data_IF_173849370221
#
_entry.id   IF_173849370221
#
_cell.length_a   1.000
_cell.length_b   1.000
_cell.length_c   1.000
_cell.angle_alpha   90.00
_cell.angle_beta   90.00
_cell.angle_gamma   90.00
#
_symmetry.space_group_name_H-M   'P 1'
#
loop_
_entity.id
_entity.type
_entity.pdbx_description
1 polymer ?
#
# COMPACT_ATOMS: atom_id res chain seq x y z
N UNK A 1 3.52 -19.02 -5.98
CA UNK A 1 3.03 -19.90 -6.05
C UNK A 1 0.98 -19.67 -6.41
N UNK A 2 0.55 -20.37 -6.75
CA UNK A 2 -0.91 -20.15 -7.07
C UNK A 2 -1.68 -19.89 -5.90
N UNK A 3 -1.50 -21.07 -5.30
CA UNK A 3 -1.78 -21.34 -4.08
C UNK A 3 -1.99 -20.48 -3.16
N UNK A 4 -0.32 -19.71 -2.97
CA UNK A 4 -0.12 -18.44 -1.97
C UNK A 4 -0.95 -17.41 -1.98
N UNK A 5 -1.09 -17.11 -3.77
CA UNK A 5 -1.53 -16.07 -4.19
C UNK A 5 -3.34 -16.00 -3.78
N UNK A 6 -4.06 -17.13 -3.83
CA UNK A 6 -5.22 -17.45 -3.43
C UNK A 6 -5.61 -17.26 -1.98
N UNK A 7 -4.48 -17.40 -1.14
CA UNK A 7 -4.10 -17.42 0.05
C UNK A 7 -4.66 -15.95 0.38
N UNK A 8 -3.45 -15.09 0.00
CA UNK A 8 -3.59 -14.01 0.18
C UNK A 8 -5.38 -13.01 -0.06
N UNK A 9 -5.30 -13.40 -1.01
CA UNK A 9 -7.39 -12.94 -1.52
C UNK A 9 -7.89 -13.13 -0.41
N UNK A 10 -7.45 -14.54 0.45
CA UNK A 10 -8.73 -15.28 1.23
C UNK A 10 -8.29 -14.43 3.03
N UNK A 11 -6.90 -14.11 3.12
CA UNK A 11 -6.82 -13.88 4.30
C UNK A 11 -7.01 -12.44 4.84
N UNK A 12 -7.09 -11.52 3.61
CA UNK A 12 -7.35 -10.26 3.78
C UNK A 12 -8.39 -9.83 4.57
N UNK A 13 -8.40 -9.56 5.83
CA UNK A 13 -9.54 -9.36 6.84
C UNK A 13 -10.77 -8.24 6.30
N UNK A 14 -12.13 -8.75 6.67
CA UNK A 14 -12.62 -7.65 6.14
C UNK A 14 -12.71 -6.26 7.01
N UNK A 15 -12.30 -5.53 6.68
CA UNK A 15 -12.68 -4.07 7.04
C UNK A 15 -13.78 -2.88 6.52
N UNK A 16 -13.60 -2.23 7.22
CA UNK A 16 -14.10 -1.14 7.19
C UNK A 16 -14.37 -0.77 5.81
N UNK A 17 -15.72 -0.51 5.10
CA UNK A 17 -15.64 -0.84 3.23
C UNK A 17 -15.73 -1.79 2.81
N UNK A 18 -16.21 -2.82 3.09
CA UNK A 18 -16.25 -4.08 2.58
C UNK A 18 -17.07 -3.81 0.94
N UNK A 19 -16.59 -3.95 0.09
CA UNK A 19 -17.09 -4.19 -1.06
C UNK A 19 -18.05 -5.08 -1.27
N UNK A 20 -19.73 -4.73 -1.78
CA UNK A 20 -20.73 -5.55 -1.80
C UNK A 20 -21.47 -5.60 -2.86
N UNK A 21 -21.71 -6.51 -3.19
CA UNK A 21 -22.22 -6.87 -4.55
C UNK A 21 -23.58 -7.47 -4.96
N UNK A 22 -24.30 -6.97 -3.85
CA UNK A 22 -25.79 -7.54 -4.05
C UNK A 22 -26.77 -6.61 -4.74
N UNK A 23 -26.33 -5.21 -4.65
CA UNK A 23 -26.58 -4.65 -5.71
C UNK A 23 -25.91 -3.53 -6.44
N UNK A 24 -26.26 -3.03 -7.72
CA UNK A 24 -25.56 -2.08 -7.81
C UNK A 24 -25.08 -1.01 -7.29
N UNK A 25 -26.42 -0.32 -6.76
CA UNK A 25 -25.90 1.27 -5.84
C UNK A 25 -24.93 0.33 -4.80
N UNK A 26 -25.10 -0.55 -4.63
CA UNK A 26 -24.40 -1.11 -3.28
C UNK A 26 -22.73 -1.12 -3.24
N UNK A 27 -22.60 -1.83 -4.91
CA UNK A 27 -21.86 -2.29 -5.54
C UNK A 27 -20.64 -0.75 -5.95
N UNK A 28 -21.06 0.05 -6.10
CA UNK A 28 -20.86 1.12 -6.35
C UNK A 28 -20.94 2.55 -5.58
N UNK A 29 -21.40 2.19 -4.14
CA UNK A 29 -20.88 2.57 -3.21
C UNK A 29 -19.48 2.39 -2.86
N UNK A 30 -19.59 0.67 -2.22
CA UNK A 30 -18.12 0.33 -1.50
C UNK A 30 -17.27 0.35 -1.91
N UNK A 31 -17.48 0.59 -3.33
CA UNK A 31 -16.08 0.93 -4.51
C UNK A 31 -15.70 1.81 -3.99
N UNK A 32 -16.40 2.70 -3.89
CA UNK A 32 -15.49 4.38 -4.49
C UNK A 32 -15.26 4.84 -2.65
N UNK A 33 -16.22 3.92 -1.68
CA UNK A 33 -15.56 4.49 -0.52
C UNK A 33 -13.97 3.40 -0.51
N UNK A 34 -13.89 2.40 -1.19
CA UNK A 34 -12.67 1.57 -0.67
C UNK A 34 -11.45 2.36 -1.80
N UNK A 35 -11.77 3.25 -2.98
CA UNK A 35 -10.67 4.19 -3.05
C UNK A 35 -10.41 5.40 -2.68
N UNK A 36 -11.48 5.96 -1.74
CA UNK A 36 -11.40 7.21 -1.17
C UNK A 36 -10.49 6.90 0.34
N UNK A 37 -10.70 5.31 0.85
CA UNK A 37 -10.06 5.13 1.83
C UNK A 37 -8.41 4.90 1.42
N UNK A 38 -8.61 3.81 0.48
CA UNK A 38 -6.82 3.94 -0.50
C UNK A 38 -6.12 5.29 -0.70
N UNK A 39 -6.87 6.17 -0.91
CA UNK A 39 -5.86 7.55 -1.42
C UNK A 39 -5.99 7.89 -0.27
N UNK A 40 -6.58 7.86 1.06
CA UNK A 40 -6.02 8.05 2.63
C UNK A 40 -5.29 7.47 3.40
N UNK A 41 -4.86 6.53 3.10
CA UNK A 41 -3.52 5.62 3.81
C UNK A 41 -2.44 5.68 2.24
N UNK A 42 -2.75 6.36 1.13
CA UNK A 42 -1.31 6.71 0.30
C UNK A 42 -0.56 8.19 0.67
N UNK A 43 -1.59 9.05 1.73
CA UNK A 43 -1.69 10.59 1.92
C UNK A 43 -0.89 9.72 3.58
N UNK A 44 -1.35 8.93 4.31
CA UNK A 44 -0.61 8.77 5.63
C UNK A 44 1.39 8.18 5.24
N UNK A 45 0.93 7.60 3.76
CA UNK A 45 2.50 7.46 3.37
C UNK A 45 3.51 8.39 3.32
N UNK A 46 2.78 9.71 2.30
CA UNK A 46 3.29 10.68 2.23
C UNK A 46 3.82 11.84 3.10
N UNK A 47 2.85 11.30 4.43
CA UNK A 47 3.29 12.40 5.67
C UNK A 47 4.80 11.83 6.10
N UNK A 48 4.82 10.25 6.03
CA UNK A 48 5.74 9.77 6.71
C UNK A 48 7.12 9.90 6.16
N UNK A 49 7.08 10.25 5.01
CA UNK A 49 7.85 10.28 3.71
C UNK A 49 8.45 12.22 4.27
N UNK A 50 7.64 12.85 4.78
CA UNK A 50 7.88 14.22 4.95
C UNK A 50 8.53 14.28 6.46
N UNK A 51 8.47 13.33 7.29
CA UNK A 51 8.30 12.63 8.67
C UNK A 51 9.87 12.29 8.47
N UNK A 52 10.36 11.48 7.22
CA UNK A 52 12.22 10.85 7.46
C UNK A 52 12.64 12.37 6.97
N UNK A 53 12.56 13.01 6.39
CA UNK A 53 13.33 14.48 5.95
C UNK A 53 13.41 15.39 6.91
N UNK A 54 12.35 15.44 7.99
CA UNK A 54 12.56 16.66 8.84
C UNK A 54 13.15 16.12 10.15
N UNK A 55 12.92 14.95 10.28
CA UNK A 55 13.92 13.71 11.00
C UNK A 55 15.37 13.87 10.80
N UNK A 56 15.47 14.10 9.29
CA UNK A 56 16.67 13.58 8.72
C UNK A 56 17.82 15.13 9.13
N UNK A 57 16.97 16.31 9.04
CA UNK A 57 17.74 17.74 9.47
C UNK A 57 18.15 17.67 10.77
N UNK A 58 16.72 17.19 11.77
CA UNK A 58 17.01 17.12 13.04
C UNK A 58 18.97 16.79 13.34
N UNK A 59 18.36 15.31 12.60
CA UNK A 59 19.95 14.55 13.15
C UNK A 59 21.26 15.66 12.74
N UNK A 60 20.72 16.13 11.27
CA UNK A 60 22.38 16.58 10.86
C UNK A 60 22.24 17.49 11.97
N UNK A 61 21.42 18.41 12.57
CA UNK A 61 21.98 19.58 12.91
C UNK A 61 22.60 19.10 14.78
N UNK A 62 22.44 17.55 14.45
CA UNK A 62 22.72 17.33 16.29
C UNK A 62 24.32 16.96 16.34
N UNK A 63 24.83 16.80 15.11
CA UNK A 63 26.11 16.47 14.53
C UNK A 63 26.50 15.40 13.39
N UNK A 64 24.97 14.69 13.60
CA UNK A 64 25.63 13.05 12.83
C UNK A 64 25.69 13.46 11.51
N UNK A 65 26.59 12.55 10.65
CA UNK A 65 27.00 13.17 9.24
C UNK A 65 25.65 12.56 8.51
N UNK A 66 25.62 12.70 7.32
CA UNK A 66 24.33 12.53 6.53
C UNK A 66 24.15 11.09 6.42
N UNK A 67 25.07 10.38 6.10
CA UNK A 67 24.36 8.65 6.11
C UNK A 67 24.08 8.29 7.27
N UNK A 68 24.61 8.79 8.55
CA UNK A 68 24.21 8.32 9.47
C UNK A 68 22.42 8.48 9.90
N UNK A 69 22.66 9.77 9.37
CA UNK A 69 21.23 10.82 10.02
C UNK A 69 20.12 10.15 9.16
N UNK A 70 20.13 9.47 7.89
CA UNK A 70 19.63 8.94 7.13
C UNK A 70 19.12 7.42 7.37
N UNK A 71 20.30 6.73 8.04
CA UNK A 71 19.84 5.62 8.31
C UNK A 71 18.99 5.68 9.55
N UNK A 72 19.00 6.46 10.39
CA UNK A 72 18.42 6.52 11.77
C UNK A 72 17.23 7.10 11.05
N UNK A 73 17.36 8.09 10.04
CA UNK A 73 15.76 8.90 10.26
C UNK A 73 15.27 7.51 9.51
N UNK A 74 15.20 6.68 8.92
CA UNK A 74 14.45 5.67 8.05
C UNK A 74 13.96 4.68 9.26
N UNK A 75 14.89 4.13 10.04
CA UNK A 75 14.74 3.33 11.01
C UNK A 75 13.33 4.12 11.62
N UNK A 76 13.32 5.04 12.31
CA UNK A 76 12.43 5.78 12.65
C UNK A 76 10.74 5.48 12.07
N UNK A 77 10.74 5.73 10.87
CA UNK A 77 9.87 5.38 9.98
C UNK A 77 9.06 4.33 9.32
N UNK A 78 10.26 2.96 9.90
CA UNK A 78 10.08 2.12 9.25
C UNK A 78 8.75 0.94 9.50
N UNK A 79 8.68 0.82 11.06
CA UNK A 79 7.71 -0.13 11.16
C UNK A 79 5.95 0.34 10.68
N UNK A 80 6.09 2.05 10.95
CA UNK A 80 4.62 2.84 10.64
C UNK A 80 4.88 2.59 9.17
N UNK A 81 5.55 3.05 8.52
CA UNK A 81 5.57 2.72 6.48
C UNK A 81 5.26 1.29 6.27
N UNK A 82 5.66 0.24 7.00
CA UNK A 82 4.86 -0.94 6.68
C UNK A 82 3.67 -1.44 6.49
N UNK A 83 3.12 -0.84 7.70
CA UNK A 83 1.75 -0.61 7.99
C UNK A 83 0.98 0.31 7.08
N UNK A 84 1.41 0.78 6.62
CA UNK A 84 0.29 1.81 5.73
C UNK A 84 1.00 1.08 4.31
N UNK A 85 1.55 0.69 4.33
CA UNK A 85 1.98 -0.29 2.60
C UNK A 85 1.31 -1.33 2.22
N UNK A 86 0.87 -1.82 3.84
CA UNK A 86 0.19 -3.11 3.93
C UNK A 86 -1.36 -2.76 4.03
N UNK A 87 -1.95 -1.34 4.63
CA UNK A 87 -3.25 -1.21 4.35
C UNK A 87 -3.57 -0.86 2.85
N UNK A 88 -2.37 0.03 2.11
CA UNK A 88 -2.79 -0.11 0.95
C UNK A 88 -3.50 -0.85 -0.07
N UNK A 89 -2.06 -2.36 0.04
CA UNK A 89 -2.33 -3.07 0.27
C UNK A 89 -3.46 -3.99 -0.11
N UNK A 90 -3.81 -3.90 1.14
CA UNK A 90 -5.20 -4.42 1.54
C UNK A 90 -6.99 -4.23 0.89
N UNK A 91 -6.29 -2.57 0.58
CA UNK A 91 -7.57 -2.01 -0.27
C UNK A 91 -7.72 -2.51 -1.76
N UNK A 92 -6.47 -2.58 -2.33
CA UNK A 92 -6.26 -2.92 -3.70
C UNK A 92 -6.64 -4.50 -4.17
N UNK A 93 -6.27 -5.21 -3.06
CA UNK A 93 -6.58 -6.32 -2.64
C UNK A 93 -8.65 -6.10 -3.05
N UNK A 94 -8.87 -6.05 -2.15
CA UNK A 94 -10.49 -5.77 -2.45
C UNK A 94 -10.78 -5.44 -3.29
N UNK A 95 -10.64 -4.66 -3.70
CA UNK A 95 -11.12 -3.80 -4.97
C UNK A 95 -10.69 -4.94 -6.31
N UNK A 96 -9.35 -5.88 -6.38
CA UNK A 96 -8.89 -6.86 -7.18
C UNK A 96 -9.87 -7.88 -7.18
N UNK A 97 -10.44 -8.62 -6.09
CA UNK A 97 -11.07 -9.60 -5.53
C UNK A 97 -12.82 -9.41 -6.03
N UNK A 98 -13.42 -7.74 -5.87
CA UNK A 98 -14.56 -7.76 -6.42
C UNK A 98 -14.38 -7.86 -7.91
N UNK A 99 -13.35 -7.75 -8.80
CA UNK A 99 -13.45 -8.01 -9.99
C UNK A 99 -12.84 -9.10 -10.75
N UNK A 100 -12.47 -10.09 -9.35
CA UNK A 100 -12.13 -11.40 -9.90
C UNK A 100 -10.45 -11.37 -10.63
N UNK A 101 -9.87 -10.61 -10.06
CA UNK A 101 -8.51 -10.25 -10.99
C UNK A 101 -7.49 -11.24 -10.25
N UNK A 102 -6.76 -11.67 -11.05
CA UNK A 102 -5.34 -12.66 -10.86
C UNK A 102 -4.37 -11.72 -10.21
N UNK A 103 -4.02 -11.39 -9.04
CA UNK A 103 -3.16 -9.83 -8.96
C UNK A 103 -1.46 -10.68 -9.15
N UNK A 104 -1.20 -11.92 -9.24
CA UNK A 104 -0.23 -12.67 -8.89
C UNK A 104 0.49 -12.58 -10.68
N UNK A 105 -0.55 -13.14 -11.35
CA UNK A 105 -0.35 -13.63 -12.43
C UNK A 105 -0.57 -12.11 -13.38
N UNK A 106 -1.23 -10.99 -13.21
CA UNK A 106 -1.43 -9.21 -13.48
C UNK A 106 -0.11 -9.12 -13.50
N UNK A 107 0.43 -8.70 -12.11
CA UNK A 107 1.55 -8.70 -11.70
C UNK A 107 2.86 -8.74 -12.41
N UNK A 108 3.14 -10.17 -12.42
CA UNK A 108 4.26 -10.64 -13.38
C UNK A 108 3.92 -10.75 -15.02
N UNK A 109 2.58 -10.08 -15.44
CA UNK A 109 2.49 -10.19 -17.19
C UNK A 109 3.03 -8.43 -17.22
N UNK A 110 2.84 -7.66 -16.22
CA UNK A 110 3.00 -5.80 -16.37
C UNK A 110 4.12 -6.35 -16.51
N UNK A 111 5.01 -6.80 -15.64
CA UNK A 111 6.47 -6.80 -15.34
C UNK A 111 7.51 -7.24 -16.62
N UNK A 112 6.95 -8.24 -17.02
CA UNK A 112 7.40 -8.50 -18.18
C UNK A 112 7.48 -7.87 -19.44
N UNK A 113 6.05 -6.80 -19.57
CA UNK A 113 5.92 -5.79 -20.59
C UNK A 113 7.18 -4.67 -20.17
N UNK A 114 7.18 -4.32 -18.83
CA UNK A 114 7.88 -3.48 -18.62
C UNK A 114 9.36 -3.47 -19.02
N UNK A 115 9.92 -5.04 -18.53
CA UNK A 115 10.90 -5.47 -19.37
C UNK A 115 11.39 -4.87 -20.68
N UNK A 116 10.54 -5.16 -21.53
CA UNK A 116 10.20 -5.58 -23.16
C UNK A 116 10.44 -3.44 -23.26
N UNK A 117 10.18 -2.94 -22.52
CA UNK A 117 10.61 -1.75 -22.88
C UNK A 117 11.74 -1.01 -22.25
N UNK A 118 12.51 -1.67 -21.83
CA UNK A 118 14.05 -1.09 -21.38
C UNK A 118 15.36 -1.56 -22.64
#
# INVERSE_FOLDING_TARGET
MVKEETHVKERIPAKRGNIKDDTYEKSKESLLMNHMLLTTEISEIAELLRELFVTMQKYLKEGYDEEEAFLMAKENISTDLGKEISDCLAYLCKIANFFEQDMENDFYSKMEEVKKRV
#
